data_IF_668796024984
#
_entry.id   IF_668796024984
#
_cell.length_a   1.000
_cell.length_b   1.000
_cell.length_c   1.000
_cell.angle_alpha   90.00
_cell.angle_beta   90.00
_cell.angle_gamma   90.00
#
_symmetry.space_group_name_H-M   'P 1'
#
loop_
_entity.id
_entity.type
_entity.pdbx_description
1 polymer ?
#
# COMPACT_ATOMS: atom_id res chain seq x y z
N UNK A 1 -60.36 -19.11 -3.17
CA UNK A 1 -59.86 -17.60 -3.18
C UNK A 1 -58.99 -17.46 -2.56
N UNK A 2 -57.44 -17.85 -2.32
CA UNK A 2 -56.17 -17.90 -1.27
C UNK A 2 -55.97 -16.66 -1.30
N UNK A 3 -56.04 -16.04 0.10
CA UNK A 3 -55.67 -15.00 0.99
C UNK A 3 -53.72 -14.68 0.53
N UNK A 4 -53.51 -13.37 -0.16
CA UNK A 4 -52.21 -13.61 -0.57
C UNK A 4 -51.22 -13.18 1.38
N UNK A 5 -50.34 -13.77 1.27
CA UNK A 5 -49.84 -13.13 2.57
C UNK A 5 -49.35 -11.74 2.63
N UNK A 6 -49.88 -11.23 4.01
CA UNK A 6 -49.41 -9.41 4.05
C UNK A 6 -47.92 -9.64 4.41
N UNK A 7 -46.94 -8.87 3.65
CA UNK A 7 -45.61 -8.35 3.84
C UNK A 7 -45.43 -7.76 5.18
N UNK A 8 -44.27 -8.30 6.00
CA UNK A 8 -44.09 -8.13 7.26
C UNK A 8 -43.41 -6.82 7.59
N UNK A 9 -44.34 -5.36 8.26
CA UNK A 9 -43.70 -3.97 8.33
C UNK A 9 -42.55 -4.05 8.74
N UNK A 10 -41.11 -3.77 8.24
CA UNK A 10 -40.03 -3.73 8.63
C UNK A 10 -39.92 -2.27 9.62
N UNK A 11 -40.08 -2.59 11.15
CA UNK A 11 -39.78 -1.32 11.58
C UNK A 11 -38.30 -0.61 11.90
N UNK A 12 -38.26 0.77 11.06
CA UNK A 12 -37.10 1.38 10.98
C UNK A 12 -36.65 1.55 12.01
N UNK A 13 -35.48 1.95 12.34
CA UNK A 13 -34.37 1.72 13.72
C UNK A 13 -34.67 2.92 14.17
N UNK A 14 -34.93 3.53 15.40
CA UNK A 14 -34.84 4.88 16.19
C UNK A 14 -33.29 5.48 15.96
N UNK A 15 -33.59 6.49 14.59
CA UNK A 15 -32.10 6.76 14.31
C UNK A 15 -32.81 8.79 15.15
N UNK A 16 -31.33 8.88 14.94
CA UNK A 16 -31.48 10.40 14.81
C UNK A 16 -32.27 11.52 13.59
N UNK A 17 -33.09 12.05 14.02
CA UNK A 17 -34.03 13.10 12.97
C UNK A 17 -33.29 13.62 11.77
N UNK A 18 -31.76 13.72 11.71
CA UNK A 18 -30.87 14.11 10.89
C UNK A 18 -30.36 13.02 9.49
N UNK A 19 -30.45 11.81 10.15
CA UNK A 19 -30.48 10.38 9.69
C UNK A 19 -31.72 9.79 9.18
N UNK A 20 -32.83 10.74 9.37
CA UNK A 20 -34.02 9.64 8.80
C UNK A 20 -34.25 9.83 7.37
N UNK A 21 -34.26 8.60 6.95
CA UNK A 21 -34.13 7.94 5.51
C UNK A 21 -32.80 7.54 4.65
N UNK A 22 -31.77 7.54 5.96
CA UNK A 22 -30.48 6.69 5.34
C UNK A 22 -30.66 5.38 5.32
N UNK A 23 -30.49 5.08 4.40
CA UNK A 23 -30.37 3.13 3.98
C UNK A 23 -28.72 2.88 2.97
N UNK A 24 -28.25 2.01 3.86
CA UNK A 24 -27.01 1.22 3.37
C UNK A 24 -27.69 0.37 2.49
N UNK A 25 -27.42 -0.09 1.06
CA UNK A 25 -27.42 -1.37 0.44
C UNK A 25 -25.96 -1.31 -0.32
N UNK A 26 -25.55 -2.70 0.45
CA UNK A 26 -24.52 -3.86 -0.41
C UNK A 26 -25.35 -4.35 -1.56
N UNK A 27 -24.58 -4.14 -2.97
CA UNK A 27 -25.50 -5.09 -3.81
C UNK A 27 -24.37 -5.90 -4.10
N UNK A 28 -25.44 -7.20 -5.19
CA UNK A 28 -24.42 -8.48 -5.06
C UNK A 28 -22.86 -8.46 -5.52
N UNK A 29 -22.42 -6.94 -6.33
CA UNK A 29 -21.12 -6.58 -6.51
C UNK A 29 -20.28 -5.92 -5.29
N UNK A 30 -21.00 -5.63 -3.88
CA UNK A 30 -19.85 -5.55 -3.38
C UNK A 30 -20.23 -3.58 -3.05
N UNK A 31 -21.17 -2.85 -3.91
CA UNK A 31 -20.77 -1.44 -4.14
C UNK A 31 -21.69 -1.22 -2.97
N UNK A 32 -21.20 -0.31 -2.25
CA UNK A 32 -22.26 0.42 -0.99
C UNK A 32 -22.65 1.72 -1.64
N UNK A 33 -24.30 1.03 -1.73
CA UNK A 33 -24.90 2.86 -2.13
C UNK A 33 -25.87 3.13 -1.02
N UNK A 34 -25.44 4.29 -0.77
CA UNK A 34 -26.38 5.38 0.37
C UNK A 34 -26.96 5.97 0.13
N UNK A 35 -28.55 6.37 0.59
CA UNK A 35 -29.64 6.97 0.32
C UNK A 35 -29.03 8.73 0.37
N UNK A 36 -27.77 9.16 1.41
CA UNK A 36 -27.41 10.02 1.86
C UNK A 36 -25.86 10.54 0.98
N UNK A 37 -25.52 11.29 0.70
CA UNK A 37 -24.43 12.19 -0.02
C UNK A 37 -23.34 12.11 1.38
N UNK A 38 -21.86 11.61 0.76
CA UNK A 38 -21.02 11.79 1.73
C UNK A 38 -20.97 12.79 2.03
N UNK A 39 -20.89 14.10 1.95
CA UNK A 39 -21.04 15.34 2.25
C UNK A 39 -21.96 15.82 3.58
N UNK A 40 -23.12 14.71 3.45
CA UNK A 40 -24.07 15.15 4.28
C UNK A 40 -23.48 14.17 5.58
N UNK A 41 -23.30 13.28 5.37
CA UNK A 41 -22.64 12.19 6.23
C UNK A 41 -21.44 12.65 6.69
N UNK A 42 -20.52 13.44 6.38
CA UNK A 42 -19.18 13.85 7.31
C UNK A 42 -19.65 15.07 8.21
N UNK A 43 -20.82 15.91 8.05
CA UNK A 43 -21.31 17.11 8.21
C UNK A 43 -22.18 16.09 9.68
N UNK A 44 -23.25 15.21 9.55
CA UNK A 44 -23.55 14.86 10.53
C UNK A 44 -22.72 13.91 11.72
N UNK A 45 -21.75 13.68 11.28
CA UNK A 45 -20.70 13.10 12.00
C UNK A 45 -19.91 13.63 12.79
N UNK A 46 -19.55 14.61 12.20
CA UNK A 46 -18.49 16.24 12.71
C UNK A 46 -19.71 17.12 13.94
N UNK A 47 -20.50 16.73 13.80
CA UNK A 47 -21.26 17.26 14.82
C UNK A 47 -22.05 16.71 15.58
N UNK A 48 -22.27 15.80 15.34
CA UNK A 48 -22.97 14.33 16.38
C UNK A 48 -21.97 13.30 17.42
N UNK A 49 -21.09 12.89 16.61
CA UNK A 49 -19.86 11.89 16.92
C UNK A 49 -18.83 12.81 17.72
N UNK A 50 -18.52 13.07 19.03
CA UNK A 50 -16.92 13.23 19.43
C UNK A 50 -16.07 12.25 18.94
N UNK A 51 -15.33 12.79 18.54
CA UNK A 51 -13.83 11.69 18.07
C UNK A 51 -13.15 11.56 19.77
N UNK A 52 -13.34 10.44 20.12
CA UNK A 52 -12.45 10.39 21.70
C UNK A 52 -11.06 9.55 21.38
N UNK A 53 -10.60 9.94 20.12
CA UNK A 53 -9.28 9.97 19.86
C UNK A 53 -8.35 11.03 19.76
N UNK A 54 -8.99 11.95 19.71
CA UNK A 54 -8.59 13.49 19.96
C UNK A 54 -8.61 14.02 21.94
N UNK A 55 -9.12 12.93 22.58
CA UNK A 55 -9.87 13.34 23.68
C UNK A 55 -8.24 13.61 24.76
N UNK A 56 -6.88 12.83 24.64
CA UNK A 56 -6.01 12.56 25.26
C UNK A 56 -4.78 13.38 24.65
N UNK A 57 -4.73 14.40 23.82
CA UNK A 57 -3.74 14.78 23.34
C UNK A 57 -3.25 16.11 23.86
N UNK A 58 -2.21 15.88 25.03
CA UNK A 58 -1.71 16.69 25.39
C UNK A 58 -0.45 17.83 25.08
N UNK A 59 -0.13 17.93 23.44
CA UNK A 59 0.26 18.48 22.48
C UNK A 59 0.42 19.30 21.74
N UNK A 60 -1.38 19.89 22.52
CA UNK A 60 -1.41 21.16 21.49
C UNK A 60 -1.57 22.40 22.53
N UNK A 61 -1.03 22.52 23.73
CA UNK A 61 -1.10 23.81 24.44
C UNK A 61 0.37 24.26 23.95
N UNK A 62 1.61 23.92 23.40
CA UNK A 62 2.59 23.78 23.44
C UNK A 62 3.45 25.55 22.81
N UNK A 63 2.14 26.18 22.28
CA UNK A 63 2.32 27.40 21.33
C UNK A 63 2.10 28.69 21.87
N UNK A 64 1.38 28.73 23.28
CA UNK A 64 1.58 30.04 23.27
C UNK A 64 1.81 30.88 24.20
N UNK A 65 3.17 29.88 25.24
CA UNK A 65 4.04 30.33 26.22
C UNK A 65 5.55 30.44 25.75
N UNK A 66 5.99 30.76 24.49
CA UNK A 66 6.89 31.30 23.84
C UNK A 66 7.47 32.64 24.16
N UNK A 67 6.22 33.61 24.73
CA UNK A 67 6.54 34.78 24.41
C UNK A 67 7.04 35.18 25.93
N UNK A 68 6.99 34.55 27.11
CA UNK A 68 7.16 35.35 28.81
C UNK A 68 8.24 34.95 29.44
N UNK A 69 9.11 34.23 28.51
CA UNK A 69 10.33 33.60 29.49
C UNK A 69 11.84 34.42 28.81
N UNK A 70 11.73 35.19 28.86
CA UNK A 70 13.23 36.47 28.71
C UNK A 70 13.34 36.30 30.20
N UNK A 71 15.04 35.47 31.07
CA UNK A 71 15.05 36.49 31.95
C UNK A 71 15.09 35.05 32.88
N UNK A 72 16.19 34.15 33.20
CA UNK A 72 16.44 33.72 34.41
C UNK A 72 17.80 32.69 34.34
N UNK A 73 18.33 32.52 35.12
CA UNK A 73 19.87 32.42 35.33
C UNK A 73 20.43 30.86 35.39
N UNK A 74 21.62 30.38 34.89
CA UNK A 74 21.88 28.94 34.29
C UNK A 74 21.81 28.62 35.78
N UNK A 75 22.28 27.60 36.27
CA UNK A 75 22.59 26.21 36.88
C UNK A 75 22.56 24.77 36.22
N UNK A 76 23.93 24.52 35.78
CA UNK A 76 23.91 23.33 35.03
C UNK A 76 23.71 21.61 36.35
N UNK A 77 23.20 20.90 35.38
CA UNK A 77 22.45 19.62 36.61
C UNK A 77 23.47 18.42 35.04
N UNK A 78 24.45 17.79 36.13
CA UNK A 78 25.53 16.85 35.43
C UNK A 78 24.47 15.72 34.26
N UNK A 79 24.67 16.08 33.47
CA UNK A 79 23.71 14.43 32.39
C UNK A 79 24.81 13.26 32.79
N UNK A 80 24.18 12.30 33.31
CA UNK A 80 24.59 10.97 33.51
C UNK A 80 24.58 10.35 32.10
N UNK A 81 25.36 10.02 30.89
CA UNK A 81 25.33 8.94 29.81
C UNK A 81 25.34 7.66 30.26
N UNK A 82 24.06 7.27 29.99
CA UNK A 82 23.91 6.26 30.38
C UNK A 82 23.97 5.54 28.74
N UNK A 83 25.04 5.20 28.05
CA UNK A 83 25.38 4.37 26.62
C UNK A 83 24.33 3.19 26.38
N UNK A 84 22.81 3.36 25.99
CA UNK A 84 21.68 2.42 25.37
C UNK A 84 22.77 2.64 23.99
N UNK A 85 23.21 1.23 23.60
CA UNK A 85 23.42 1.14 22.80
C UNK A 85 21.95 0.20 21.73
N UNK A 86 21.35 1.00 20.90
CA UNK A 86 20.44 0.46 20.19
C UNK A 86 20.91 -0.77 19.83
N UNK A 87 20.26 -1.65 19.01
CA UNK A 87 20.99 -2.65 18.51
C UNK A 87 21.08 -2.26 17.03
N UNK A 88 22.24 -2.62 16.63
CA UNK A 88 22.61 -2.38 15.14
C UNK A 88 21.58 -3.11 14.68
N UNK A 89 21.17 -2.16 13.38
CA UNK A 89 20.35 -3.42 12.27
C UNK A 89 20.72 -4.64 11.83
N UNK A 90 20.13 -5.86 11.96
CA UNK A 90 21.09 -7.19 11.48
C UNK A 90 21.27 -6.93 9.95
N UNK A 91 22.50 -7.14 9.43
CA UNK A 91 22.47 -6.66 7.94
C UNK A 91 21.95 -8.01 7.13
N UNK A 92 21.30 -7.39 6.18
CA UNK A 92 20.91 -8.10 5.19
C UNK A 92 21.31 -9.49 4.42
N UNK A 93 20.63 -10.49 4.47
CA UNK A 93 20.85 -11.63 3.77
C UNK A 93 21.57 -11.47 2.50
N UNK A 94 22.62 -12.51 1.81
CA UNK A 94 22.96 -12.48 0.86
C UNK A 94 22.65 -12.68 -0.65
N UNK A 95 21.86 -12.90 -0.65
CA UNK A 95 20.90 -13.43 -1.51
C UNK A 95 21.34 -13.43 -3.12
N UNK A 96 21.36 -14.74 -4.00
CA UNK A 96 21.76 -14.79 -5.84
C UNK A 96 20.28 -14.82 -6.38
N UNK A 97 19.95 -14.19 -7.42
CA UNK A 97 19.10 -14.06 -8.05
C UNK A 97 19.25 -14.17 -9.97
N UNK A 98 17.73 -14.59 -10.76
CA UNK A 98 17.68 -15.21 -11.80
C UNK A 98 16.68 -14.42 -12.35
N UNK A 99 16.20 -13.32 -13.06
CA UNK A 99 15.00 -13.16 -13.70
C UNK A 99 15.07 -13.70 -15.41
N UNK A 100 13.46 -14.57 -15.30
CA UNK A 100 12.99 -15.38 -16.19
C UNK A 100 11.87 -14.42 -16.70
N UNK A 101 11.92 -14.97 -18.39
CA UNK A 101 11.10 -13.76 -18.92
C UNK A 101 11.66 -12.65 -19.70
N UNK A 102 10.98 -12.17 -20.40
CA UNK A 102 11.29 -10.97 -21.41
C UNK A 102 10.12 -9.49 -21.03
N UNK A 103 9.03 -10.14 -21.07
CA UNK A 103 7.90 -8.82 -21.14
C UNK A 103 6.92 -9.61 -19.65
N UNK A 104 6.89 -11.01 -19.21
CA UNK A 104 6.07 -11.21 -18.16
C UNK A 104 6.87 -12.09 -17.08
N UNK A 105 7.61 -11.60 -16.15
CA UNK A 105 9.08 -11.64 -15.28
C UNK A 105 8.16 -12.73 -14.42
N UNK A 106 9.46 -13.74 -14.03
CA UNK A 106 9.58 -14.02 -13.01
C UNK A 106 11.23 -13.87 -11.62
N UNK A 107 11.30 -13.91 -10.53
CA UNK A 107 12.22 -13.45 -10.40
C UNK A 107 12.31 -14.84 -9.36
N UNK A 108 13.35 -15.83 -10.16
CA UNK A 108 13.94 -16.98 -9.18
C UNK A 108 15.23 -16.38 -8.11
N UNK A 109 14.58 -16.86 -6.87
CA UNK A 109 16.11 -16.01 -5.81
C UNK A 109 16.42 -17.71 -5.42
N UNK A 110 18.00 -17.46 -5.47
CA UNK A 110 18.73 -18.59 -5.11
C UNK A 110 19.24 -18.40 -3.31
N UNK A 111 18.96 -19.27 -2.57
CA UNK A 111 19.21 -18.86 -1.06
C UNK A 111 20.21 -20.54 -0.96
N UNK A 112 21.25 -19.80 0.09
CA UNK A 112 22.44 -20.54 0.89
C UNK A 112 21.44 -21.23 2.39
N UNK A 113 22.25 -22.39 2.71
CA UNK A 113 21.42 -22.62 3.73
C UNK A 113 21.38 -21.93 5.09
N UNK A 114 20.50 -21.51 5.72
CA UNK A 114 20.30 -20.22 6.52
C UNK A 114 19.17 -18.94 6.02
N UNK A 115 19.74 -18.85 4.75
CA UNK A 115 19.60 -17.51 4.40
C UNK A 115 17.84 -17.44 4.01
N UNK A 116 17.22 -16.31 3.91
CA UNK A 116 15.84 -15.87 4.00
C UNK A 116 15.85 -14.86 2.96
N UNK A 117 14.69 -15.33 2.23
CA UNK A 117 13.70 -14.05 1.12
C UNK A 117 12.23 -13.66 2.01
N UNK A 118 11.83 -12.70 2.19
CA UNK A 118 10.87 -12.00 2.42
C UNK A 118 9.53 -11.96 0.76
N UNK A 119 8.66 -11.69 1.29
CA UNK A 119 7.59 -11.70 0.15
C UNK A 119 5.94 -12.01 0.78
N UNK A 120 5.28 -10.67 -0.21
CA UNK A 120 4.11 -10.75 0.39
C UNK A 120 3.31 -11.97 -0.03
N UNK A 121 1.90 -12.25 0.73
CA UNK A 121 1.26 -13.06 0.65
C UNK A 121 1.26 -13.62 -0.66
N UNK A 122 0.88 -14.45 -1.42
CA UNK A 122 0.55 -15.16 -2.51
C UNK A 122 1.37 -14.49 -3.77
N UNK A 123 2.49 -14.03 -3.65
CA UNK A 123 3.85 -13.90 -4.89
C UNK A 123 4.54 -14.91 -4.85
N UNK A 124 4.58 -16.33 -4.32
CA UNK A 124 4.82 -16.99 -4.65
C UNK A 124 4.76 -18.56 -5.75
N UNK A 125 5.37 -18.67 -6.61
CA UNK A 125 5.11 -19.08 -8.20
C UNK A 125 5.72 -20.83 -7.57
N UNK A 126 6.57 -20.99 -7.30
CA UNK A 126 6.75 -22.74 -6.35
C UNK A 126 8.57 -22.46 -5.91
N UNK A 127 9.04 -23.33 -4.96
CA UNK A 127 9.99 -23.35 -4.45
C UNK A 127 10.46 -24.87 -4.41
N UNK A 128 11.57 -25.15 -4.24
CA UNK A 128 12.60 -26.16 -4.39
C UNK A 128 12.40 -27.13 -2.82
N UNK A 129 12.42 -28.09 -2.59
CA UNK A 129 13.02 -29.15 -1.42
C UNK A 129 14.09 -27.99 -0.76
N UNK A 130 13.78 -27.79 0.56
CA UNK A 130 14.97 -27.32 1.69
C UNK A 130 14.49 -26.20 1.82
N UNK A 131 13.34 -25.38 1.36
CA UNK A 131 12.63 -24.10 1.52
C UNK A 131 11.63 -24.44 2.60
N UNK A 132 11.32 -23.94 3.42
CA UNK A 132 10.36 -23.98 4.62
C UNK A 132 10.05 -21.93 4.13
N UNK A 133 8.52 -21.97 4.88
CA UNK A 133 8.20 -20.32 4.88
C UNK A 133 7.32 -20.29 6.02
N UNK A 134 7.30 -18.93 7.03
CA UNK A 134 6.51 -18.98 7.51
C UNK A 134 5.68 -17.66 7.09
N UNK A 135 4.90 -17.47 7.63
CA UNK A 135 4.07 -15.93 7.67
C UNK A 135 4.27 -15.59 9.25
N UNK A 136 4.87 -14.31 9.18
CA UNK A 136 5.20 -13.46 10.12
C UNK A 136 4.45 -12.30 9.82
N UNK A 137 4.04 -11.46 11.17
CA UNK A 137 3.70 -9.84 11.36
C UNK A 137 4.53 -9.23 11.21
N UNK A 138 4.75 -8.54 10.46
CA UNK A 138 6.02 -7.41 9.80
C UNK A 138 7.29 -8.29 9.37
N UNK A 139 8.30 -6.96 8.90
CA UNK A 139 9.41 -7.61 8.52
C UNK A 139 10.23 -8.71 9.59
N UNK A 140 9.69 -8.90 10.55
CA UNK A 140 10.49 -9.45 11.74
C UNK A 140 11.62 -9.05 12.46
N UNK A 141 11.42 -7.75 12.41
CA UNK A 141 12.78 -7.34 12.82
C UNK A 141 12.32 -6.57 14.46
N UNK A 142 11.22 -6.60 14.86
CA UNK A 142 10.61 -5.96 16.04
C UNK A 142 9.90 -7.18 17.10
N UNK A 143 10.79 -7.95 17.87
CA UNK A 143 10.55 -8.93 18.59
C UNK A 143 9.49 -8.29 19.90
N UNK A 144 8.78 -7.04 19.79
CA UNK A 144 7.97 -6.63 21.24
C UNK A 144 6.11 -6.69 20.59
N UNK A 145 6.14 -7.71 20.76
CA UNK A 145 4.53 -8.75 20.21
C UNK A 145 3.05 -8.14 21.46
N UNK A 146 3.25 -6.88 22.08
CA UNK A 146 2.49 -7.08 22.80
C UNK A 146 1.03 -5.90 22.94
N UNK A 147 1.18 -5.04 21.82
CA UNK A 147 0.30 -4.23 21.52
C UNK A 147 -0.70 -5.12 20.51
N UNK A 148 0.45 -5.40 19.65
CA UNK A 148 -0.29 -6.21 18.54
C UNK A 148 -1.38 -7.31 18.83
N UNK A 149 -0.60 -8.39 19.97
CA UNK A 149 -1.35 -9.05 20.44
C UNK A 149 -2.89 -9.01 20.62
N UNK A 150 -3.09 -7.85 21.25
CA UNK A 150 -4.56 -7.42 21.80
C UNK A 150 -5.14 -7.13 20.43
N UNK A 151 -4.67 -6.71 19.23
CA UNK A 151 -5.33 -5.95 18.04
C UNK A 151 -5.94 -7.26 17.36
N UNK A 152 -4.74 -8.19 17.23
CA UNK A 152 -5.48 -9.96 16.75
C UNK A 152 -6.41 -10.29 17.26
N UNK A 153 -6.89 -10.63 18.53
CA UNK A 153 -8.02 -10.88 18.91
C UNK A 153 -9.37 -10.17 18.52
N UNK A 154 -9.08 -9.19 18.14
CA UNK A 154 -10.16 -8.41 17.90
C UNK A 154 -10.68 -8.49 16.32
N UNK A 155 -10.43 -9.36 15.31
CA UNK A 155 -10.86 -9.54 14.44
C UNK A 155 -10.28 -8.81 13.21
N UNK A 156 -9.39 -7.93 13.35
CA UNK A 156 -8.55 -6.94 12.61
C UNK A 156 -7.89 -7.24 11.33
N UNK A 157 -7.32 -8.68 11.26
CA UNK A 157 -6.82 -8.77 9.62
C UNK A 157 -7.99 -8.83 8.61
N UNK A 158 -9.05 -8.00 9.00
CA UNK A 158 -9.50 -7.68 7.73
C UNK A 158 -9.55 -6.26 7.39
N UNK A 159 -9.69 -5.76 8.61
CA UNK A 159 -9.34 -3.94 8.98
C UNK A 159 -7.90 -3.39 8.53
N UNK A 160 -7.08 -3.83 8.81
CA UNK A 160 -6.07 -3.86 8.36
C UNK A 160 -5.01 -3.74 7.15
N UNK A 161 -5.65 -4.03 6.21
CA UNK A 161 -4.80 -5.10 5.32
C UNK A 161 -4.21 -5.90 4.89
N UNK A 162 -4.03 -6.60 4.29
CA UNK A 162 -2.86 -7.81 3.77
C UNK A 162 -1.54 -7.41 4.08
N UNK A 163 -1.74 -6.02 4.23
CA UNK A 163 -0.19 -5.39 4.35
C UNK A 163 1.11 -5.62 5.60
N UNK A 164 0.69 -6.14 6.44
CA UNK A 164 1.16 -6.30 7.88
C UNK A 164 1.68 -7.87 7.67
N UNK A 165 1.47 -8.67 6.86
CA UNK A 165 2.12 -10.16 6.76
C UNK A 165 2.92 -10.41 5.91
N UNK A 166 3.94 -10.63 6.49
CA UNK A 166 5.17 -11.52 5.48
C UNK A 166 5.33 -12.53 5.13
N UNK A 167 5.74 -12.93 4.12
CA UNK A 167 6.23 -15.12 4.21
C UNK A 167 7.63 -14.93 4.48
N UNK A 168 8.47 -15.51 5.29
CA UNK A 168 9.45 -15.59 5.26
C UNK A 168 10.07 -16.78 4.42
N UNK A 169 10.89 -16.89 3.40
CA UNK A 169 10.89 -18.76 2.76
C UNK A 169 12.58 -18.55 3.05
N UNK A 170 12.67 -19.62 3.93
CA UNK A 170 14.03 -19.74 4.61
C UNK A 170 15.29 -21.42 3.90
N UNK A 171 15.63 -21.33 3.08
CA UNK A 171 16.41 -22.22 3.67
C UNK A 171 16.76 -23.46 4.23
N UNK A 172 16.12 -24.11 5.31
CA UNK A 172 16.58 -24.96 6.08
C UNK A 172 17.23 -26.11 5.77
N UNK A 173 17.94 -26.33 4.58
CA UNK A 173 19.08 -26.98 4.76
C UNK A 173 18.60 -28.79 4.76
N UNK A 174 18.58 -29.36 3.39
CA UNK A 174 17.63 -30.56 3.94
C UNK A 174 18.59 -31.51 4.13
N UNK A 175 18.46 -33.01 4.74
CA UNK A 175 19.27 -34.14 4.57
C UNK A 175 19.84 -34.90 3.60
N UNK A 176 20.60 -34.18 2.81
CA UNK A 176 20.84 -34.72 1.46
C UNK A 176 20.69 -33.82 0.59
N UNK A 177 20.52 -32.58 0.94
CA UNK A 177 20.55 -31.06 0.02
C UNK A 177 21.46 -30.06 0.99
N UNK A 178 22.82 -30.56 1.03
CA UNK A 178 23.70 -29.00 1.65
C UNK A 178 24.26 -28.35 0.59
N UNK A 179 23.43 -27.86 -0.38
CA UNK A 179 23.36 -26.84 -1.41
C UNK A 179 22.20 -26.08 -1.36
N UNK A 180 22.25 -24.93 -2.18
CA UNK A 180 21.44 -23.61 -2.92
C UNK A 180 19.90 -24.64 -3.30
N UNK A 181 18.64 -23.52 -3.04
CA UNK A 181 17.83 -23.88 -2.79
C UNK A 181 17.15 -22.59 -3.63
N UNK A 182 16.09 -22.71 -4.54
CA UNK A 182 15.52 -21.89 -5.17
C UNK A 182 13.84 -21.45 -4.56
N UNK A 183 13.32 -20.28 -4.48
CA UNK A 183 12.40 -19.79 -4.81
C UNK A 183 11.66 -18.92 -5.57
N UNK A 184 10.55 -19.52 -6.32
CA UNK A 184 10.47 -18.13 -7.79
C UNK A 184 8.65 -17.49 -6.87
N UNK A 185 9.03 -16.31 -7.99
CA UNK A 185 8.20 -15.27 -6.93
C UNK A 185 7.64 -14.69 -8.81
N UNK A 186 6.65 -14.30 -8.71
CA UNK A 186 5.81 -13.40 -9.58
C UNK A 186 5.06 -12.57 -9.32
N UNK A 187 4.52 -11.49 -9.61
CA UNK A 187 3.11 -10.83 -9.50
C UNK A 187 2.26 -11.01 -10.03
N UNK A 188 0.75 -10.57 -9.60
CA UNK A 188 -0.65 -11.39 -9.56
C UNK A 188 -0.95 -10.33 -11.60
N UNK A 189 0.09 -10.06 -12.15
CA UNK A 189 -1.01 -9.24 -12.78
C UNK A 189 0.71 -8.92 -13.81
N UNK A 190 0.64 -8.71 -15.56
CA UNK A 190 1.92 -8.93 -16.74
C UNK A 190 2.59 -7.85 -16.28
N UNK A 191 3.54 -7.91 -16.07
CA UNK A 191 4.63 -7.08 -15.92
C UNK A 191 6.27 -7.29 -15.75
N UNK A 192 7.20 -6.55 -15.81
CA UNK A 192 8.65 -6.69 -15.61
C UNK A 192 8.86 -6.25 -13.92
N UNK A 193 10.26 -7.29 -13.62
CA UNK A 193 10.76 -7.03 -12.02
C UNK A 193 12.08 -6.18 -12.48
N UNK A 194 12.33 -5.60 -11.30
CA UNK A 194 13.65 -4.06 -11.20
C UNK A 194 13.87 -5.04 -9.63
N UNK A 195 15.42 -5.61 -9.92
CA UNK A 195 16.36 -5.69 -8.82
C UNK A 195 16.92 -4.44 -8.44
N UNK A 196 16.79 -4.46 -6.89
CA UNK A 196 17.31 -3.15 -6.53
C UNK A 196 18.24 -3.78 -5.08
N UNK A 197 19.34 -2.72 -5.24
CA UNK A 197 20.61 -3.15 -4.64
C UNK A 197 20.37 -1.57 -3.76
N UNK A 198 19.63 -1.46 -2.45
CA UNK A 198 19.09 -0.66 -1.43
C UNK A 198 20.46 0.02 -1.05
N UNK A 199 21.30 -0.65 -0.44
CA UNK A 199 23.02 -0.31 -0.40
C UNK A 199 23.36 0.72 -1.36
N UNK A 200 22.93 1.18 -2.58
CA UNK A 200 23.44 1.48 -3.78
C UNK A 200 22.15 3.14 -3.78
N UNK A 201 21.40 3.30 -2.89
CA UNK A 201 20.11 4.34 -2.47
C UNK A 201 20.52 5.01 -1.90
N UNK A 202 20.08 6.18 -2.29
CA UNK A 202 19.69 7.21 -1.69
C UNK A 202 19.32 7.46 0.30
N UNK A 203 20.32 7.12 1.34
CA UNK A 203 19.92 7.01 2.32
C UNK A 203 20.18 5.01 2.60
N UNK A 204 20.14 4.54 1.73
CA UNK A 204 19.62 2.97 2.19
C UNK A 204 18.63 3.28 1.45
N UNK A 205 17.49 3.88 1.46
CA UNK A 205 16.29 4.02 1.55
C UNK A 205 15.19 4.28 -0.20
N UNK A 206 14.44 3.27 -0.46
CA UNK A 206 13.50 3.30 -1.66
C UNK A 206 12.04 3.82 -1.05
N UNK A 207 11.00 4.66 -1.80
CA UNK A 207 10.01 4.51 -1.21
C UNK A 207 9.23 3.83 -2.60
N UNK A 208 8.48 3.25 -2.45
CA UNK A 208 7.48 2.28 -3.67
C UNK A 208 6.50 2.07 -3.14
N UNK A 209 5.28 2.48 -3.91
CA UNK A 209 3.82 1.57 -4.16
C UNK A 209 4.26 -0.01 -3.55
N UNK A 210 2.92 -0.01 -2.80
CA UNK A 210 2.73 -1.10 -1.72
C UNK A 210 2.90 -2.71 -3.22
N UNK A 211 1.15 -2.41 -3.78
CA UNK A 211 1.68 -3.44 -4.83
C UNK A 211 2.61 -3.50 -5.82
N UNK A 212 3.57 -2.33 -5.63
CA UNK A 212 5.33 -2.60 -6.43
C UNK A 212 6.17 -3.58 -5.92
N UNK A 213 5.39 -4.20 -4.86
CA UNK A 213 6.80 -4.39 -3.74
C UNK A 213 6.57 -6.05 -3.87
N UNK A 214 7.36 -6.68 -4.52
CA UNK A 214 7.74 -8.21 -4.72
C UNK A 214 8.15 -9.11 -3.65
N UNK A 215 9.50 -8.62 -3.24
CA UNK A 215 10.36 -9.80 -2.56
C UNK A 215 11.56 -8.56 -1.79
N UNK A 216 12.24 -9.20 -1.43
CA UNK A 216 13.15 -8.44 -0.59
C UNK A 216 14.39 -9.94 0.45
N UNK A 217 15.55 -9.42 -0.04
CA UNK A 217 16.11 -9.91 1.13
C UNK A 217 15.58 -9.64 2.99
N UNK A 218 16.02 -10.71 3.84
CA UNK A 218 15.86 -11.09 5.11
C UNK A 218 16.85 -9.56 5.81
N UNK A 219 16.19 -8.75 6.32
CA UNK A 219 17.05 -7.75 6.74
C UNK A 219 16.79 -6.53 6.03
N UNK A 220 15.97 -6.38 5.54
CA UNK A 220 15.35 -4.84 4.40
C UNK A 220 13.72 -4.57 5.62
N UNK A 221 13.49 -3.43 5.88
CA UNK A 221 12.75 -2.50 7.06
C UNK A 221 11.74 -2.64 6.05
N UNK A 222 10.88 -2.73 6.12
CA UNK A 222 9.26 -2.62 5.37
C UNK A 222 8.61 -2.19 6.42
N UNK A 223 8.20 -0.76 6.11
CA UNK A 223 7.11 0.34 6.76
C UNK A 223 6.22 1.23 6.12
N UNK A 224 4.79 1.22 5.86
CA UNK A 224 4.12 2.07 5.76
C UNK A 224 4.56 3.87 5.80
N UNK A 225 5.14 4.22 4.24
CA UNK A 225 5.00 5.76 4.42
C UNK A 225 3.92 7.25 4.18
N UNK A 226 3.64 7.21 5.55
CA UNK A 226 2.78 8.49 5.78
C UNK A 226 2.45 9.63 5.36
N UNK A 227 2.42 9.67 4.69
CA UNK A 227 2.76 11.50 3.58
C UNK A 227 2.10 12.28 4.45
N UNK A 228 2.83 13.25 5.68
CA UNK A 228 2.04 14.01 6.34
C UNK A 228 1.60 15.43 5.90
N UNK A 229 1.94 15.76 4.47
CA UNK A 229 1.30 16.65 3.74
C UNK A 229 -0.46 16.14 3.28
N UNK A 230 -0.76 14.92 3.42
CA UNK A 230 -2.18 14.08 3.23
C UNK A 230 -2.93 13.94 4.27
N UNK A 231 -3.99 15.47 4.21
CA UNK A 231 -5.01 15.75 5.45
C UNK A 231 -5.37 13.95 5.97
N UNK A 232 -6.06 13.76 7.09
CA UNK A 232 -6.49 12.71 7.84
C UNK A 232 -7.33 12.17 7.14
N UNK A 233 -8.04 12.64 5.75
CA UNK A 233 -8.92 11.44 5.12
C UNK A 233 -7.98 10.85 4.17
N UNK A 234 -7.89 9.32 4.22
CA UNK A 234 -7.97 8.35 3.67
C UNK A 234 -7.23 8.67 1.82
N UNK A 235 -6.07 8.42 1.73
CA UNK A 235 -5.12 8.12 0.17
C UNK A 235 -5.99 8.40 -0.89
N UNK A 236 -6.51 9.60 -0.94
CA UNK A 236 -7.27 10.09 -2.25
C UNK A 236 -8.66 9.54 -2.91
N UNK A 237 -9.15 8.30 -2.09
CA UNK A 237 -10.15 7.58 -1.98
C UNK A 237 -9.68 6.46 -2.97
N UNK A 238 -8.62 6.69 -3.58
CA UNK A 238 -7.76 5.43 -4.40
C UNK A 238 -7.05 4.46 -3.94
N UNK A 239 -6.66 4.44 -2.68
CA UNK A 239 -6.09 2.89 -1.96
C UNK A 239 -4.40 3.17 -2.80
N UNK A 240 -3.70 4.14 -3.12
CA UNK A 240 -2.58 4.56 -3.15
C UNK A 240 -1.64 4.86 -1.81
N UNK A 241 -1.06 3.53 -1.76
CA UNK A 241 0.15 3.32 -0.10
C UNK A 241 1.28 3.20 -0.40
N UNK A 242 2.06 4.35 -0.09
CA UNK A 242 3.73 3.91 0.33
C UNK A 242 3.77 3.06 1.20
N UNK A 243 5.18 2.25 0.35
CA UNK A 243 5.88 1.59 1.50
C UNK A 243 6.93 2.46 1.25
N UNK A 244 8.07 2.43 2.79
CA UNK A 244 9.46 2.56 2.41
C UNK A 244 10.46 1.54 2.58
N UNK A 245 11.09 1.24 2.03
CA UNK A 245 12.16 -0.37 2.06
C UNK A 245 13.38 0.82 2.58
N UNK A 246 14.06 -0.15 3.46
CA UNK A 246 15.29 0.30 4.26
C UNK A 246 15.94 -0.71 4.42
N UNK A 247 17.51 -0.72 4.37
CA UNK A 247 18.40 -2.17 4.56
C UNK A 247 19.85 -1.82 3.59
N UNK A 248 20.26 -2.85 3.68
CA UNK A 248 21.55 -2.81 3.10
C UNK A 248 21.92 -4.32 1.65
N UNK A 249 20.63 -5.22 1.67
CA UNK A 249 20.31 -5.81 0.67
C UNK A 249 19.97 -5.88 -0.30
N UNK A 250 19.46 -6.61 -1.36
CA UNK A 250 18.45 -6.61 -2.82
C UNK A 250 16.93 -6.29 -2.40
N UNK A 251 16.30 -5.79 -2.93
CA UNK A 251 14.87 -5.12 -2.74
C UNK A 251 14.42 -5.71 -4.35
N UNK A 252 13.34 -6.32 -4.43
CA UNK A 252 12.69 -6.83 -5.94
C UNK A 252 11.23 -6.34 -6.67
N UNK A 253 11.11 -5.09 -7.39
CA UNK A 253 10.09 -4.15 -7.24
C UNK A 253 9.55 -4.69 -8.81
N UNK A 254 7.99 -4.99 -9.02
CA UNK A 254 7.43 -4.73 -9.95
C UNK A 254 6.64 -3.88 -10.62
N UNK A 255 6.84 -3.41 -12.15
CA UNK A 255 6.30 -3.05 -12.59
C UNK A 255 5.42 -3.45 -13.57
N UNK A 256 4.06 -3.19 -13.83
CA UNK A 256 3.08 -3.42 -14.54
C UNK A 256 3.30 -3.26 -15.61
N UNK A 257 3.39 -4.00 -16.53
CA UNK A 257 4.12 -3.89 -18.64
C UNK A 257 5.34 -3.43 -18.30
N UNK A 258 5.59 -1.94 -18.64
CA UNK A 258 7.21 -2.04 -18.85
C UNK A 258 7.80 -0.97 -17.82
N UNK A 259 8.68 -1.09 -17.65
CA UNK A 259 9.49 0.53 -16.72
C UNK A 259 9.79 1.05 -16.87
N UNK A 260 9.54 2.22 -16.67
CA UNK A 260 10.16 3.69 -17.06
C UNK A 260 10.65 4.23 -15.95
N UNK A 261 12.37 4.48 -16.17
CA UNK A 261 13.14 5.15 -14.87
C UNK A 261 13.19 6.53 -15.80
N UNK A 262 13.38 7.78 -14.98
CA UNK A 262 13.63 8.76 -14.76
C UNK A 262 14.51 9.37 -13.93
N UNK A 263 15.40 10.27 -14.18
CA UNK A 263 16.39 10.68 -13.46
C UNK A 263 15.72 12.22 -13.42
N UNK A 264 15.50 12.66 -12.27
CA UNK A 264 15.19 14.42 -12.08
C UNK A 264 16.10 14.95 -11.69
N UNK A 265 16.78 16.54 -12.47
CA UNK A 265 17.54 17.34 -11.48
C UNK A 265 17.25 18.39 -11.13
N UNK A 266 16.40 18.36 -9.90
CA UNK A 266 15.64 19.56 -9.51
C UNK A 266 14.27 20.06 -10.63
N UNK A 267 14.22 19.05 -10.91
CA UNK A 267 12.83 18.74 -12.02
C UNK A 267 11.63 18.76 -11.07
N UNK A 268 10.03 18.99 -11.97
CA UNK A 268 9.40 18.76 -11.60
C UNK A 268 8.54 17.60 -12.86
N UNK A 269 7.78 16.29 -12.41
CA UNK A 269 6.97 15.52 -13.20
C UNK A 269 5.74 15.20 -12.73
N UNK A 270 5.19 15.01 -13.50
CA UNK A 270 3.75 14.85 -13.47
C UNK A 270 3.31 13.80 -13.87
N UNK A 271 2.67 13.23 -12.78
CA UNK A 271 2.35 11.79 -13.05
C UNK A 271 1.28 11.20 -12.74
N UNK A 272 0.40 10.34 -13.64
CA UNK A 272 -1.05 9.62 -13.12
C UNK A 272 -0.32 8.74 -11.37
N UNK A 273 -1.11 9.03 -10.46
CA UNK A 273 -0.51 8.71 -8.91
C UNK A 273 -0.32 6.81 -9.88
N UNK A 274 -1.72 6.08 -10.14
CA UNK A 274 -1.09 4.59 -10.51
C UNK A 274 -0.28 3.96 -11.59
N UNK A 275 0.57 5.30 -11.95
CA UNK A 275 1.68 4.86 -13.10
C UNK A 275 2.60 4.90 -11.69
N UNK A 276 2.81 5.50 -10.84
CA UNK A 276 4.13 5.49 -10.03
C UNK A 276 4.30 3.94 -9.30
N UNK A 277 5.34 3.76 -9.36
CA UNK A 277 6.58 2.52 -8.81
C UNK A 277 6.94 2.54 -7.79
N UNK A 278 7.78 3.46 -7.81
CA UNK A 278 8.55 3.92 -7.07
C UNK A 278 9.57 5.41 -7.35
N UNK A 279 10.08 5.44 -6.09
CA UNK A 279 11.25 6.72 -6.03
C UNK A 279 12.20 7.22 -4.99
N UNK A 280 12.95 7.97 -5.17
CA UNK A 280 14.23 8.18 -3.88
C UNK A 280 13.62 8.94 -3.15
N UNK A 281 14.15 8.85 -1.78
CA UNK A 281 13.93 9.31 -0.74
C UNK A 281 13.76 11.04 -1.13
N UNK A 282 14.88 11.72 -1.64
CA UNK A 282 15.26 12.65 -2.09
C UNK A 282 14.04 13.65 -3.03
N UNK A 283 13.14 12.70 -3.96
CA UNK A 283 11.93 13.41 -4.54
C UNK A 283 11.04 13.87 -3.56
N UNK A 284 10.60 14.81 -3.49
CA UNK A 284 9.46 15.30 -2.93
C UNK A 284 8.08 15.22 -3.92
N UNK A 285 6.98 14.48 -2.46
CA UNK A 285 5.84 13.93 -3.43
C UNK A 285 4.67 14.27 -2.72
N UNK A 286 3.64 15.01 -3.98
CA UNK A 286 2.38 15.52 -3.61
C UNK A 286 1.19 14.95 -4.56
N UNK A 287 -0.11 14.63 -4.09
CA UNK A 287 -1.19 14.66 -4.78
C UNK A 287 -2.09 15.40 -4.92
N UNK A 288 -2.13 15.79 -6.14
CA UNK A 288 -3.60 16.81 -6.57
C UNK A 288 -4.74 16.21 -7.16
N UNK A 289 -5.73 16.55 -6.51
CA UNK A 289 -6.96 15.91 -7.29
C UNK A 289 -7.19 16.78 -8.98
N UNK A 290 -6.69 16.53 -10.06
CA UNK A 290 -6.87 17.25 -11.08
C UNK A 290 -8.30 17.36 -11.56
N UNK A 291 -8.69 18.55 -12.09
CA UNK A 291 -9.38 19.29 -12.55
C UNK A 291 -10.48 19.46 -11.42
N UNK A 292 -11.94 20.06 -12.10
CA UNK A 292 -13.04 20.43 -11.29
C UNK A 292 -13.80 18.90 -11.45
N UNK A 293 -14.54 18.79 -10.25
CA UNK A 293 -15.29 17.72 -10.03
C UNK A 293 -16.37 17.35 -11.09
N UNK A 294 -16.95 18.28 -11.78
CA UNK A 294 -17.76 17.85 -13.49
C UNK A 294 -16.88 17.33 -13.96
N UNK A 295 -15.68 17.78 -14.41
CA UNK A 295 -14.46 16.99 -15.32
C UNK A 295 -14.10 15.33 -15.14
N UNK A 296 -14.24 15.24 -13.52
CA UNK A 296 -14.13 13.76 -13.02
C UNK A 296 -15.45 12.80 -13.62
N UNK A 297 -16.67 13.42 -13.46
CA UNK A 297 -18.08 13.12 -13.63
C UNK A 297 -18.07 12.52 -14.55
N UNK A 298 -17.99 13.56 -15.66
CA UNK A 298 -18.24 13.32 -17.14
C UNK A 298 -16.67 12.46 -18.36
N UNK A 299 -15.61 12.98 -17.98
CA UNK A 299 -14.85 12.06 -18.63
C UNK A 299 -14.54 10.65 -18.31
N UNK A 300 -15.13 10.37 -17.32
CA UNK A 300 -14.93 8.76 -17.03
C UNK A 300 -14.02 7.84 -16.33
N UNK A 301 -12.84 9.01 -15.59
CA UNK A 301 -11.80 8.46 -15.06
C UNK A 301 -11.65 9.75 -13.78
N UNK A 302 -11.66 9.11 -12.78
CA UNK A 302 -11.01 10.30 -11.69
C UNK A 302 -9.62 10.25 -11.70
N UNK A 303 -9.08 11.38 -12.43
CA UNK A 303 -7.55 11.64 -12.74
C UNK A 303 -6.88 12.47 -11.22
N UNK A 304 -6.03 11.21 -10.12
CA UNK A 304 -5.66 11.83 -9.79
C UNK A 304 -3.90 11.99 -10.11
N UNK A 305 -3.56 13.53 -10.29
CA UNK A 305 -2.35 13.55 -10.62
C UNK A 305 -1.32 14.23 -8.98
N UNK A 306 -0.45 12.68 -9.63
CA UNK A 306 0.83 13.28 -8.54
C UNK A 306 1.87 14.33 -8.85
N UNK A 307 2.31 15.05 -8.37
CA UNK A 307 3.65 16.01 -8.70
C UNK A 307 4.84 15.71 -8.05
N UNK A 308 5.70 15.09 -8.72
CA UNK A 308 7.45 14.41 -7.88
C UNK A 308 8.21 15.46 -8.47
N UNK A 309 8.83 16.20 -7.63
CA UNK A 309 9.46 17.16 -7.58
C UNK A 309 11.04 17.36 -6.36
N UNK A 310 12.02 17.58 -7.07
CA UNK A 310 13.57 17.33 -6.71
C UNK A 310 14.26 16.38 -7.63
N UNK A 311 15.77 16.10 -6.85
CA UNK A 311 17.27 15.22 -7.88
C UNK A 311 16.83 14.02 -6.88
N UNK A 312 16.96 13.03 -7.81
CA UNK A 312 16.54 11.54 -7.99
C UNK A 312 15.96 10.59 -8.74
N UNK A 313 15.92 9.59 -8.85
CA UNK A 313 14.95 8.46 -9.32
C UNK A 313 13.82 8.60 -9.32
N UNK A 314 12.76 8.38 -10.49
CA UNK A 314 11.74 7.73 -10.41
C UNK A 314 11.51 6.91 -11.43
N UNK A 315 10.60 5.77 -10.63
CA UNK A 315 10.52 4.25 -11.95
C UNK A 315 8.81 4.09 -11.99
N UNK A 316 8.52 4.44 -12.99
CA UNK A 316 7.22 4.52 -13.49
C UNK A 316 6.68 3.26 -14.21
N UNK A 317 5.31 2.53 -14.08
CA UNK A 317 4.97 2.06 -14.64
C UNK A 317 4.23 2.19 -16.14
N UNK A 318 4.32 1.35 -17.36
CA UNK A 318 2.74 1.40 -18.76
C UNK A 318 1.63 0.89 -18.28
N UNK A 319 1.49 0.00 -17.50
CA UNK A 319 0.33 -0.91 -17.36
C UNK A 319 -0.31 -0.95 -15.85
N UNK A 320 -0.33 0.37 -15.01
CA UNK A 320 -0.91 0.32 -13.87
C UNK A 320 -2.32 -1.02 -13.23
N UNK A 321 -2.44 -1.70 -12.44
CA UNK A 321 -3.01 -3.20 -12.27
C UNK A 321 -4.91 -2.51 -12.16
N UNK A 322 -4.33 -1.22 -11.55
CA UNK A 322 -6.18 -0.40 -11.44
C UNK A 322 -6.73 0.14 -13.14
N UNK A 323 -5.83 0.30 -13.75
CA UNK A 323 -6.23 0.68 -15.10
C UNK A 323 -6.69 -0.45 -15.86
N UNK A 324 -5.52 -1.96 -15.82
CA UNK A 324 -6.59 -3.13 -16.15
C UNK A 324 -7.31 -3.79 -15.46
N UNK A 325 -7.79 -3.48 -14.41
CA UNK A 325 -8.65 -3.88 -14.09
C UNK A 325 -10.05 -3.12 -14.26
N UNK A 326 -10.26 -1.72 -14.69
CA UNK A 326 -11.29 -0.72 -14.71
C UNK A 326 -11.50 -1.27 -16.59
N UNK A 327 -10.16 -1.56 -17.31
CA UNK A 327 -10.56 -1.94 -18.83
C UNK A 327 -11.37 -3.12 -18.80
N UNK A 328 -10.92 -4.06 -17.84
CA UNK A 328 -11.29 -5.50 -18.11
C UNK A 328 -13.15 -5.91 -17.83
N UNK A 329 -13.24 -5.36 -16.33
CA UNK A 329 -14.89 -4.68 -15.43
C UNK A 329 -15.43 -5.20 -16.77
N UNK A 330 -16.47 -5.83 -16.73
CA UNK A 330 -18.18 -5.76 -17.67
C UNK A 330 -18.53 -4.35 -17.77
N UNK A 331 -18.11 -3.94 -16.75
CA UNK A 331 -18.95 -2.09 -16.80
C UNK A 331 -18.03 -1.00 -17.22
N UNK A 332 -16.55 -1.63 -17.71
CA UNK A 332 -15.76 -1.10 -18.00
C UNK A 332 -15.76 -0.31 -19.69
N UNK A 333 -15.02 0.66 -19.66
CA UNK A 333 -14.92 1.64 -21.24
C UNK A 333 -14.84 0.48 -22.51
N UNK A 334 -14.17 -0.74 -22.15
CA UNK A 334 -13.99 -1.55 -23.45
C UNK A 334 -14.75 -2.65 -23.53
N UNK A 335 -16.27 -3.08 -22.37
CA UNK A 335 -17.33 -3.74 -22.67
C UNK A 335 -17.89 -3.65 -23.93
N UNK A 336 -17.92 -2.57 -24.04
CA UNK A 336 -18.90 -2.46 -26.01
C UNK A 336 -17.79 -2.76 -27.19
N UNK A 337 -16.81 -2.92 -27.13
CA UNK A 337 -15.56 -2.98 -27.92
C UNK A 337 -15.70 -4.27 -28.79
N UNK A 338 -16.11 -5.21 -28.01
CA UNK A 338 -16.71 -6.75 -28.63
C UNK A 338 -18.09 -6.90 -29.14
N UNK A 339 -18.65 -6.28 -29.03
CA UNK A 339 -20.34 -6.07 -29.47
C UNK A 339 -20.88 -5.10 -30.42
N UNK A 340 -20.00 -4.13 -30.65
CA UNK A 340 -20.04 -3.39 -31.64
C UNK A 340 -19.85 -3.34 -33.27
N UNK A 341 -19.74 -4.18 -33.93
CA UNK A 341 -20.11 -4.88 -35.29
C UNK A 341 -22.04 -4.55 -35.36
N UNK A 342 -22.09 -3.63 -36.22
CA UNK A 342 -23.19 -3.16 -36.56
C UNK A 342 -23.64 -4.69 -38.01
N UNK A 343 -22.79 -4.91 -38.10
CA UNK A 343 -22.53 -6.48 -38.94
C UNK A 343 -23.49 -7.39 -38.59
N UNK A 344 -22.99 -8.07 -37.48
CA UNK A 344 -23.24 -8.94 -36.58
C UNK A 344 -24.91 -9.66 -35.83
N UNK A 345 -25.44 -8.43 -35.80
CA UNK A 345 -26.86 -7.89 -35.75
C UNK A 345 -28.20 -8.15 -36.53
N UNK A 346 -27.03 -8.28 -38.32
CA UNK A 346 -27.57 -8.62 -39.52
C UNK A 346 -27.64 -9.79 -39.85
N UNK A 347 -27.02 -10.41 -39.00
CA UNK A 347 -26.52 -11.88 -39.87
C UNK A 347 -27.15 -12.95 -38.88
N UNK A 348 -28.19 -12.38 -37.29
CA UNK A 348 -28.71 -13.45 -37.16
C UNK A 348 -30.07 -13.50 -37.00
N UNK A 349 -30.57 -12.65 -37.74
CA UNK A 349 -32.15 -12.60 -38.09
C UNK A 349 -32.46 -13.81 -39.56
#
# INVERSE_FOLDING_TARGET
MARKPEKPKKESPKVNEDLKGFDIKIDTFGEIKSTMNIDEINKFLNRNVDDKKLRDRDDLEFIQDKKKRKSSKKTAIPIHQTNKRYPMHRPSDQIDYTILGESIQVVEVELDPGETVVAEAGAMLYMEEGIQFQTKMGDGSDANSSILGKLFQAGSRLLMGESLFMTHFTNQGGRGTAGKARVGFSAPYPGTIMPVQLSQMSRNELLVQKDAFLCAALGTKISIALNKRMGSGFFGGEGFILQKLQGDGLAFIHAGGTIIERQLNNDTLRVDTGCIVGFESTIDYDIQRAGDLKSMIFGGEGIFLATLRGTGKVWLQSMPVRKLIQALMPTGQNSKKGSSSVLGQFLED
#
